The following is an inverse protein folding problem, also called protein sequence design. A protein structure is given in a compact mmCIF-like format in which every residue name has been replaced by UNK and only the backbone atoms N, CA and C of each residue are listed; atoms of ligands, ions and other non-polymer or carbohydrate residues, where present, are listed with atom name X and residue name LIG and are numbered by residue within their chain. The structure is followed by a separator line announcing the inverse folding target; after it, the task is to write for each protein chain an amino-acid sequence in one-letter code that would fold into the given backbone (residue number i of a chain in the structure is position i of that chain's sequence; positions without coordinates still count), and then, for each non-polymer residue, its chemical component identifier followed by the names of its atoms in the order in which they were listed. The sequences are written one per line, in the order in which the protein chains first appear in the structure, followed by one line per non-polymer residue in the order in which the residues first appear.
data_IF_300296916907
#
_entry.id   IF_300296916907
#
_cell.length_a   1.000
_cell.length_b   1.000
_cell.length_c   1.000
_cell.angle_alpha   90.00
_cell.angle_beta   90.00
_cell.angle_gamma   90.00
#
_symmetry.space_group_name_H-M   'P 1'
#
loop_
_entity.id
_entity.type
_entity.pdbx_description
1 polymer ?
#
# COMPACT_ATOMS: atom_id res chain seq x y z
N UNK A 1 4.11 -13.54 -25.76
CA UNK A 1 5.53 -12.76 -25.70
C UNK A 1 6.96 -13.62 -25.28
N UNK A 2 8.01 -12.96 -25.41
CA UNK A 2 9.22 -13.54 -25.39
C UNK A 2 9.50 -13.93 -23.72
N UNK A 3 9.95 -15.58 -23.69
CA UNK A 3 9.64 -15.80 -22.05
C UNK A 3 11.17 -15.26 -21.29
N UNK A 4 11.63 -14.06 -21.13
CA UNK A 4 12.77 -13.47 -20.30
C UNK A 4 12.59 -14.17 -18.97
N UNK A 5 13.85 -14.69 -18.05
CA UNK A 5 14.24 -14.85 -17.19
C UNK A 5 15.42 -14.27 -16.33
N UNK A 6 15.01 -14.45 -15.21
CA UNK A 6 16.56 -13.98 -14.07
C UNK A 6 17.53 -13.67 -14.76
N UNK A 7 17.82 -15.24 -15.62
CA UNK A 7 19.22 -15.13 -15.98
C UNK A 7 19.58 -14.67 -17.36
N UNK A 8 18.48 -13.58 -17.74
CA UNK A 8 18.65 -12.81 -19.11
C UNK A 8 18.87 -11.30 -18.51
N UNK A 9 19.79 -11.13 -17.51
CA UNK A 9 19.97 -9.96 -16.52
C UNK A 9 21.32 -10.20 -15.87
N UNK A 10 22.47 -9.31 -16.74
CA UNK A 10 23.62 -9.44 -16.20
C UNK A 10 23.92 -8.13 -15.19
N UNK A 11 24.42 -8.39 -13.85
CA UNK A 11 24.77 -7.00 -13.14
C UNK A 11 26.30 -7.02 -12.96
N UNK A 12 26.88 -6.11 -13.66
CA UNK A 12 28.51 -5.57 -13.30
C UNK A 12 28.78 -5.02 -12.37
N UNK A 13 27.93 -4.35 -11.90
CA UNK A 13 28.03 -3.61 -10.07
C UNK A 13 26.86 -3.20 -9.87
N UNK A 14 26.97 -3.14 -8.45
CA UNK A 14 26.19 -3.39 -7.44
C UNK A 14 26.60 -2.65 -5.96
N UNK A 15 26.24 -1.51 -6.06
CA UNK A 15 26.44 -0.31 -4.77
C UNK A 15 25.41 0.24 -4.17
N UNK A 16 25.90 0.58 -3.12
CA UNK A 16 24.96 1.60 -2.16
C UNK A 16 25.19 2.63 -2.30
N UNK A 17 23.98 3.55 -3.09
CA UNK A 17 24.53 5.21 -3.49
C UNK A 17 24.51 5.79 -2.03
N UNK A 18 22.85 5.14 -1.06
CA UNK A 18 22.43 6.01 -0.15
C UNK A 18 22.48 5.02 1.31
N UNK A 19 22.34 4.96 2.46
CA UNK A 19 21.63 4.18 3.10
C UNK A 19 21.65 5.15 4.97
N UNK A 20 20.25 5.67 4.78
CA UNK A 20 20.10 6.24 5.74
C UNK A 20 18.31 5.48 6.34
N UNK A 21 17.07 5.64 7.12
CA UNK A 21 16.25 5.19 7.06
C UNK A 21 15.99 4.04 5.77
N UNK A 22 16.07 4.52 4.41
CA UNK A 22 15.61 4.14 3.54
C UNK A 22 17.29 3.77 2.73
N UNK A 23 17.42 2.64 1.74
CA UNK A 23 18.57 2.43 0.64
C UNK A 23 18.11 3.03 -0.45
N UNK A 24 19.16 3.68 -1.13
CA UNK A 24 19.19 3.37 -2.48
C UNK A 24 20.72 2.65 -2.88
N UNK A 25 19.75 1.62 -4.16
CA UNK A 25 21.10 0.67 -4.71
C UNK A 25 21.27 1.54 -6.03
N UNK A 26 22.65 1.53 -6.43
CA UNK A 26 22.99 2.03 -8.08
C UNK A 26 23.63 0.66 -8.43
N UNK A 27 22.85 0.58 -9.39
CA UNK A 27 23.38 -0.69 -10.51
C UNK A 27 23.88 -0.26 -11.84
N UNK A 28 25.15 -0.90 -12.19
CA UNK A 28 25.93 -1.22 -13.91
C UNK A 28 24.84 -2.44 -14.25
N UNK A 29 23.65 -2.33 -15.18
CA UNK A 29 23.07 -3.87 -15.45
C UNK A 29 23.13 -3.83 -17.25
N UNK A 30 22.95 -4.86 -17.42
CA UNK A 30 22.58 -5.33 -18.92
C UNK A 30 20.78 -6.30 -19.14
N UNK A 31 20.47 -6.37 -19.87
CA UNK A 31 19.30 -7.60 -19.78
C UNK A 31 18.85 -7.75 -21.48
N UNK A 32 18.42 -9.30 -21.87
CA UNK A 32 18.48 -9.43 -23.23
C UNK A 32 17.75 -8.56 -24.04
N UNK A 33 17.83 -8.90 -25.16
CA UNK A 33 16.83 -7.43 -26.11
C UNK A 33 15.70 -8.78 -26.66
N UNK A 34 14.18 -8.16 -27.11
CA UNK A 34 13.55 -8.42 -27.81
C UNK A 34 13.88 -9.12 -29.03
N UNK A 35 14.92 -8.36 -29.66
CA UNK A 35 15.38 -8.90 -31.11
C UNK A 35 16.41 -9.46 -31.24
N UNK A 36 16.79 -10.31 -29.84
CA UNK A 36 18.05 -11.31 -29.89
C UNK A 36 19.48 -10.27 -29.23
N UNK A 37 19.91 -11.23 -28.64
CA UNK A 37 21.33 -10.34 -28.46
C UNK A 37 21.27 -9.90 -26.66
N UNK A 38 22.00 -9.11 -26.61
CA UNK A 38 22.34 -8.55 -25.07
C UNK A 38 22.30 -6.56 -25.66
N UNK A 39 21.41 -6.48 -24.61
CA UNK A 39 21.78 -4.64 -24.66
C UNK A 39 23.01 -3.98 -24.03
N UNK A 40 23.33 -2.50 -24.21
CA UNK A 40 24.22 -1.91 -23.61
C UNK A 40 23.99 -2.00 -22.33
N UNK A 41 24.98 -1.82 -21.27
CA UNK A 41 25.09 -1.77 -19.85
C UNK A 41 24.22 -0.04 -20.58
N UNK A 42 23.66 -0.32 -19.04
CA UNK A 42 22.57 0.50 -18.44
C UNK A 42 22.99 0.98 -17.13
N UNK A 43 22.88 2.19 -15.96
CA UNK A 43 22.97 2.97 -15.50
C UNK A 43 21.22 2.92 -14.60
N UNK A 44 21.11 2.23 -13.20
CA UNK A 44 20.25 2.71 -12.59
C UNK A 44 19.76 2.81 -11.28
N UNK A 45 19.00 3.61 -10.78
CA UNK A 45 19.16 3.99 -8.75
C UNK A 45 18.02 2.87 -9.07
N UNK A 46 18.05 1.98 -7.80
CA UNK A 46 16.82 1.53 -7.40
C UNK A 46 16.56 2.23 -6.19
N UNK A 47 15.17 2.37 -5.18
CA UNK A 47 15.10 3.08 -4.05
C UNK A 47 14.53 1.80 -3.67
N UNK A 48 15.27 1.22 -2.64
CA UNK A 48 14.78 -0.25 -1.62
C UNK A 48 14.47 0.33 -0.18
N UNK A 49 12.72 0.24 -0.04
CA UNK A 49 11.89 -0.05 0.83
C UNK A 49 11.28 -0.92 1.12
N UNK A 50 11.13 -2.14 0.60
CA UNK A 50 11.21 -3.21 0.96
C UNK A 50 8.97 -3.92 0.76
N UNK A 51 8.98 -4.75 0.97
CA UNK A 51 7.17 -4.99 1.19
C UNK A 51 6.71 -4.38 2.52
N UNK A 52 5.24 -4.03 1.86
CA UNK A 52 4.28 -3.37 1.96
C UNK A 52 3.04 -3.61 2.73
N UNK A 53 2.43 -3.64 3.48
CA UNK A 53 0.64 -3.63 3.39
C UNK A 53 -0.16 -2.99 3.64
N UNK A 54 -1.18 -3.22 3.15
CA UNK A 54 -2.13 -2.06 3.32
C UNK A 54 -4.08 -3.07 3.72
N UNK A 55 -5.05 -2.42 4.64
CA UNK A 55 -5.73 -3.18 4.62
C UNK A 55 -7.08 -1.79 4.99
N UNK A 56 -7.99 -1.99 3.81
CA UNK A 56 -9.40 -1.17 3.84
C UNK A 56 -10.13 -2.02 4.96
N UNK A 57 -10.23 -1.46 5.92
CA UNK A 57 -11.57 -1.66 7.31
C UNK A 57 -12.71 -1.45 6.27
N UNK A 58 -13.65 -2.36 6.32
CA UNK A 58 -15.14 -2.04 5.77
C UNK A 58 -15.96 -2.76 6.81
N UNK A 59 -17.18 -2.35 7.25
CA UNK A 59 -18.47 -2.69 7.93
C UNK A 59 -19.38 -2.59 7.17
N UNK A 60 -19.77 -3.86 6.89
CA UNK A 60 -20.98 -4.41 5.85
C UNK A 60 -22.06 -3.92 6.68
N UNK A 61 -22.53 -3.74 8.04
CA UNK A 61 -23.49 -3.52 8.30
C UNK A 61 -24.45 -1.93 8.78
N UNK A 62 -22.89 -0.84 8.58
CA UNK A 62 -23.25 0.19 8.72
C UNK A 62 -22.90 0.99 7.55
N UNK A 63 -22.28 0.06 6.38
CA UNK A 63 -22.00 1.13 5.01
C UNK A 63 -21.12 1.66 5.02
N UNK A 64 -20.01 1.66 5.82
CA UNK A 64 -19.47 2.30 5.91
C UNK A 64 -17.40 1.71 5.93
N UNK A 65 -16.73 2.60 5.83
CA UNK A 65 -15.19 2.55 6.07
C UNK A 65 -14.34 2.99 6.66
N UNK A 66 -13.09 2.67 7.18
CA UNK A 66 -12.47 3.46 7.96
C UNK A 66 -11.35 4.02 6.83
N UNK A 67 -10.59 5.21 6.86
CA UNK A 67 -9.42 5.85 6.21
C UNK A 67 -9.09 6.86 7.56
N UNK A 68 -7.32 6.46 7.45
CA UNK A 68 -6.76 7.35 8.35
C UNK A 68 -5.96 8.46 7.36
N UNK A 69 -5.91 9.27 8.41
CA UNK A 69 -5.19 10.87 7.49
C UNK A 69 -3.92 11.09 8.22
N UNK A 70 -2.91 11.07 7.82
CA UNK A 70 -1.16 11.40 8.24
C UNK A 70 -0.28 12.28 7.25
N UNK A 71 0.40 12.70 8.14
CA UNK A 71 1.44 13.49 7.30
C UNK A 71 2.24 12.44 6.06
N UNK A 72 2.67 13.00 5.04
CA UNK A 72 3.39 11.83 4.30
C UNK A 72 4.52 12.99 3.29
N UNK A 73 5.61 12.99 3.85
CA UNK A 73 6.82 13.55 3.41
C UNK A 73 6.85 13.03 1.69
N UNK A 74 6.53 12.69 1.30
CA UNK A 74 6.58 12.28 -0.40
C UNK A 74 5.12 13.31 -1.03
N UNK A 75 4.20 14.21 -0.08
CA UNK A 75 3.27 14.82 -0.48
C UNK A 75 3.50 16.16 -0.40
N UNK A 76 4.88 16.21 0.27
CA UNK A 76 4.95 18.40 1.12
C UNK A 76 5.10 19.00 -0.03
N UNK A 77 4.98 18.86 -1.39
CA UNK A 77 4.60 19.78 -2.40
C UNK A 77 3.73 19.61 -2.87
N UNK A 78 2.31 19.21 -2.49
CA UNK A 78 1.04 19.10 -2.81
C UNK A 78 0.43 19.85 -2.43
N UNK A 79 -0.33 20.85 -3.57
CA UNK A 79 -0.96 22.21 -2.73
C UNK A 79 -1.92 22.28 -2.12
N UNK A 80 -2.93 21.01 -1.77
CA UNK A 80 -3.61 21.10 -1.16
C UNK A 80 -3.75 20.62 0.49
N UNK A 81 -2.41 19.86 0.04
CA UNK A 81 -2.13 19.26 1.88
C UNK A 81 -1.10 17.86 1.89
N UNK A 82 -0.04 18.64 2.55
CA UNK A 82 0.74 16.93 2.58
C UNK A 82 0.48 15.64 3.28
N UNK A 83 -0.70 16.21 3.84
CA UNK A 83 -1.96 14.91 5.00
C UNK A 83 -2.24 14.28 3.99
N UNK A 84 -2.66 13.11 4.06
CA UNK A 84 -3.41 12.33 2.65
C UNK A 84 -3.97 11.76 3.34
N UNK A 85 -5.38 11.42 2.86
CA UNK A 85 -6.47 10.10 3.13
C UNK A 85 -6.02 8.74 2.23
N UNK A 86 -5.94 7.37 3.41
CA UNK A 86 -5.33 6.84 3.25
C UNK A 86 -6.29 5.52 3.95
N UNK A 87 -5.57 3.96 3.19
CA UNK A 87 -6.12 3.53 4.04
C UNK A 87 -4.64 2.95 4.85
N UNK A 88 -5.36 1.85 6.13
CA UNK A 88 -4.37 1.41 7.52
C UNK A 88 -3.42 0.95 6.62
N UNK A 89 -1.88 1.19 6.74
CA UNK A 89 -0.92 0.32 5.84
C UNK A 89 0.33 0.14 7.17
N UNK A 90 1.11 -0.35 6.69
CA UNK A 90 2.52 -0.22 7.13
C UNK A 90 3.53 -1.29 6.51
N UNK A 91 4.96 -1.35 7.02
CA UNK A 91 6.20 -2.13 6.13
C UNK A 91 6.23 -3.17 7.06
N UNK A 92 6.21 -4.21 6.39
CA UNK A 92 6.90 -5.55 6.51
C UNK A 92 8.26 -5.50 6.85
N UNK A 93 8.65 -5.47 8.15
CA UNK A 93 9.85 -5.52 8.71
C UNK A 93 11.20 -6.61 9.53
N UNK A 94 9.85 -7.82 9.34
CA UNK A 94 10.41 -8.81 9.58
C UNK A 94 10.69 -9.91 8.35
N UNK A 95 11.53 -10.66 8.62
CA UNK A 95 11.99 -11.91 7.55
C UNK A 95 10.67 -12.69 7.70
N UNK A 96 9.78 -13.04 6.93
CA UNK A 96 8.63 -14.46 6.69
C UNK A 96 7.54 -13.92 7.75
N UNK A 97 7.03 -12.75 8.16
CA UNK A 97 6.45 -11.96 8.86
C UNK A 97 5.21 -12.37 8.15
N UNK A 98 4.00 -12.78 8.13
CA UNK A 98 2.63 -12.95 7.08
C UNK A 98 1.90 -11.95 6.75
N UNK A 99 1.65 -10.87 5.98
CA UNK A 99 1.25 -10.05 5.49
C UNK A 99 -0.62 -9.36 6.03
N UNK A 100 -0.98 -10.36 6.04
CA UNK A 100 -2.37 -10.72 6.89
C UNK A 100 -2.30 -10.35 8.60
N UNK A 101 -0.64 -10.74 9.19
CA UNK A 101 -0.69 -10.55 10.98
C UNK A 101 -0.40 -9.10 10.79
N UNK A 102 0.39 -8.29 9.95
CA UNK A 102 1.30 -7.34 9.76
C UNK A 102 -0.49 -6.18 9.95
N UNK A 103 -1.65 -6.64 8.35
CA UNK A 103 -2.15 -5.50 8.71
C UNK A 103 -3.00 -5.45 9.56
N UNK A 104 -3.16 -6.69 10.51
CA UNK A 104 -4.33 -6.72 11.45
C UNK A 104 -3.32 -5.48 12.95
N UNK A 105 -2.36 -5.98 12.83
CA UNK A 105 -1.46 -5.34 13.85
C UNK A 105 -1.32 -3.63 13.72
N UNK A 106 -1.46 -3.43 12.50
CA UNK A 106 -1.52 -2.37 11.82
C UNK A 106 -2.46 -1.36 12.20
N UNK A 107 -3.40 -2.13 11.98
CA UNK A 107 -5.27 -2.06 12.36
C UNK A 107 -5.59 -1.14 13.27
N UNK A 108 -4.98 -2.54 14.48
CA UNK A 108 -5.02 -1.97 16.19
C UNK A 108 -3.92 -0.61 16.37
N UNK A 109 -3.15 -0.81 15.58
CA UNK A 109 -2.16 0.49 16.10
C UNK A 109 -2.69 1.52 15.77
N UNK A 110 -2.69 1.56 14.26
CA UNK A 110 -3.13 3.18 13.61
C UNK A 110 -4.89 3.37 13.57
N UNK A 111 -5.48 2.84 13.75
CA UNK A 111 -7.24 2.85 13.98
C UNK A 111 -7.90 2.24 15.12
N UNK A 112 -6.84 1.38 16.04
CA UNK A 112 -7.53 1.00 17.10
C UNK A 112 -8.94 -0.10 16.97
N UNK A 113 -8.64 -0.30 15.81
CA UNK A 113 -9.84 -1.92 15.41
C UNK A 113 -9.28 -3.02 15.33
N UNK A 114 -9.88 -3.86 15.63
CA UNK A 114 -9.59 -5.51 15.06
C UNK A 114 -10.40 -5.78 14.26
N UNK A 115 -9.63 -6.81 12.94
CA UNK A 115 -10.45 -7.00 11.89
C UNK A 115 -10.54 -8.44 12.15
N UNK A 116 -11.57 -8.74 11.61
CA UNK A 116 -11.80 -10.10 11.42
C UNK A 116 -11.97 -10.74 10.08
N UNK A 117 -13.06 -11.01 9.15
CA UNK A 117 -12.47 -11.85 8.49
C UNK A 117 -11.77 -11.41 7.12
N UNK A 118 -11.14 -11.62 6.32
CA UNK A 118 -9.66 -10.67 5.38
C UNK A 118 -10.16 -11.34 4.02
N UNK A 119 -10.05 -10.29 2.75
CA UNK A 119 -10.16 -10.70 1.74
C UNK A 119 -8.95 -10.11 0.53
N UNK A 120 -8.17 -10.98 0.20
CA UNK A 120 -7.17 -10.65 -1.16
C UNK A 120 -7.78 -9.23 -1.90
N UNK A 121 -7.19 -8.43 -1.84
CA UNK A 121 -7.82 -7.73 -2.89
C UNK A 121 -6.73 -7.46 -4.44
N UNK A 122 -5.32 -7.16 -3.99
CA UNK A 122 -4.37 -7.43 -4.90
C UNK A 122 -2.66 -7.35 -4.60
N UNK A 123 -2.23 -8.13 -4.95
CA UNK A 123 -0.39 -7.36 -4.87
C UNK A 123 -0.06 -7.02 -6.22
N UNK A 124 0.82 -5.92 -5.63
CA UNK A 124 1.60 -4.99 -7.05
C UNK A 124 2.58 -4.68 -6.18
N UNK A 125 4.12 -4.13 -7.91
CA UNK A 125 4.66 -3.29 -7.44
C UNK A 125 4.64 -1.73 -7.44
N UNK A 126 4.76 -0.85 -6.70
CA UNK A 126 4.29 0.63 -6.26
C UNK A 126 4.44 1.41 -7.79
N UNK A 127 6.07 1.05 -8.15
CA UNK A 127 6.45 2.15 -9.32
C UNK A 127 7.99 1.13 -9.52
N UNK A 128 7.86 -0.15 -10.22
CA UNK A 128 8.75 -1.16 -10.57
C UNK A 128 9.76 -0.19 -11.42
N UNK A 129 10.01 1.08 -12.13
CA UNK A 129 10.56 1.65 -12.78
C UNK A 129 11.84 2.25 -11.58
N UNK A 130 11.61 2.03 -10.22
CA UNK A 130 12.79 2.84 -9.98
C UNK A 130 12.56 2.16 -8.27
N UNK A 131 11.01 1.66 -7.68
CA UNK A 131 11.21 1.03 -6.34
C UNK A 131 11.02 -0.30 -6.17
N UNK A 132 11.70 -1.13 -5.46
CA UNK A 132 11.17 -2.12 -5.12
C UNK A 132 10.00 -2.75 -4.31
N UNK A 133 9.57 -2.10 -4.22
CA UNK A 133 8.48 -1.93 -3.14
C UNK A 133 6.78 -2.65 -3.65
N UNK A 134 6.91 -4.05 -2.58
CA UNK A 134 5.74 -4.61 -3.23
C UNK A 134 4.87 -4.73 -2.23
N UNK A 135 3.70 -4.39 -2.93
CA UNK A 135 2.25 -4.10 -1.60
C UNK A 135 1.61 -5.37 -1.62
N UNK A 136 1.06 -5.75 -0.32
CA UNK A 136 0.11 -6.74 -0.39
C UNK A 136 -0.94 -5.78 0.45
N UNK A 137 -2.34 -5.80 -0.47
CA UNK A 137 -3.59 -5.34 0.02
C UNK A 137 -4.61 -6.12 -0.12
N UNK A 138 -5.58 -5.67 0.96
CA UNK A 138 -6.68 -6.56 1.39
C UNK A 138 -8.05 -5.46 1.72
N UNK A 139 -8.67 -6.07 1.86
CA UNK A 139 -9.99 -5.70 2.73
C UNK A 139 -10.76 -6.40 3.74
N UNK A 140 -10.48 -5.61 4.69
CA UNK A 140 -10.71 -6.52 6.17
C UNK A 140 -11.96 -6.46 6.61
N UNK A 141 -12.92 -7.00 6.93
CA UNK A 141 -14.21 -6.92 8.18
C UNK A 141 -13.94 -5.97 9.34
N UNK A 142 -14.48 -5.36 9.61
CA UNK A 142 -14.21 -4.71 11.10
C UNK A 142 -15.71 -4.17 11.41
N UNK A 143 -16.15 -4.01 12.79
CA UNK A 143 -17.34 -3.38 13.27
C UNK A 143 -16.78 -1.88 13.67
N UNK A 144 -17.41 -0.66 13.05
CA UNK A 144 -16.71 0.84 12.86
C UNK A 144 -17.75 1.58 13.59
N UNK A 145 -18.81 0.82 14.82
CA UNK A 145 -19.80 1.69 15.35
C UNK A 145 -19.19 2.42 16.17
N UNK A 146 -18.24 2.28 16.77
CA UNK A 146 -17.37 2.84 17.99
C UNK A 146 -16.31 3.37 17.54
N UNK A 147 -15.59 2.90 16.35
CA UNK A 147 -14.27 3.77 15.76
C UNK A 147 -13.80 5.22 15.15
N UNK A 148 -12.80 5.11 14.98
CA UNK A 148 -12.20 6.73 14.48
C UNK A 148 -11.51 6.98 16.09
N UNK A 149 -10.77 8.69 15.65
CA UNK A 149 -10.09 9.25 16.75
C UNK A 149 -8.72 9.04 16.47
N UNK A 150 -7.81 9.31 17.17
CA UNK A 150 -6.15 10.12 16.90
C UNK A 150 -5.16 8.46 17.64
N UNK A 151 -4.12 8.41 16.62
CA UNK A 151 -4.00 6.95 16.93
C UNK A 151 -2.48 7.18 16.41
N UNK A 152 -1.33 6.15 16.77
CA UNK A 152 0.19 6.34 15.76
C UNK A 152 0.74 6.45 16.82
N UNK A 153 2.07 5.83 16.83
CA UNK A 153 3.14 5.46 17.85
C UNK A 153 3.89 6.68 17.96
N UNK A 154 3.91 7.47 19.55
CA UNK A 154 4.74 8.65 19.39
C UNK A 154 6.14 8.65 19.57
N UNK A 155 6.95 7.26 19.56
CA UNK A 155 8.10 7.05 19.55
C UNK A 155 8.21 6.82 18.30
N UNK A 156 7.55 6.10 16.83
CA UNK A 156 7.98 6.49 15.77
C UNK A 156 7.29 8.18 14.49
N UNK A 157 6.97 8.75 15.73
CA UNK A 157 7.04 10.52 15.53
C UNK A 157 5.54 10.18 14.22
N UNK A 158 4.47 9.43 14.58
CA UNK A 158 3.27 8.97 14.11
C UNK A 158 2.04 9.83 14.86
N UNK A 159 1.07 10.69 13.68
CA UNK A 159 -0.04 11.27 14.15
C UNK A 159 -1.21 11.31 13.13
N UNK A 160 -1.94 10.37 13.16
CA UNK A 160 -2.70 9.29 12.65
C UNK A 160 -4.22 10.14 13.30
N UNK A 161 -4.62 10.41 12.32
CA UNK A 161 -6.48 10.70 12.46
C UNK A 161 -7.21 9.49 11.64
N UNK A 162 -7.68 9.04 12.65
CA UNK A 162 -8.83 7.39 11.87
C UNK A 162 -10.25 8.37 12.04
N UNK A 163 -10.65 8.10 10.69
CA UNK A 163 -11.85 8.38 10.20
C UNK A 163 -12.93 7.55 9.62
N UNK A 164 -13.78 7.28 10.04
CA UNK A 164 -15.06 6.23 9.42
C UNK A 164 -16.10 7.35 8.51
N UNK A 165 -15.99 7.27 7.48
CA UNK A 165 -17.01 7.61 6.33
C UNK A 165 -17.43 6.19 5.41
N UNK A 166 -19.30 6.63 5.07
CA UNK A 166 -19.54 6.60 4.41
C UNK A 166 -19.14 5.49 3.32
N UNK A 167 -19.36 4.63 3.46
CA UNK A 167 -18.99 4.15 1.11
C UNK A 167 -19.57 4.98 0.18
N UNK A 168 -21.05 5.59 0.33
CA UNK A 168 -20.77 6.92 -0.37
C UNK A 168 -19.66 8.21 -0.57
N UNK A 169 -19.99 8.10 0.71
CA UNK A 169 -18.99 9.60 0.70
C UNK A 169 -17.59 8.81 0.38
N UNK A 170 -16.71 7.85 0.41
CA UNK A 170 -15.96 7.49 0.09
C UNK A 170 -16.01 7.29 -1.64
N UNK A 171 -16.81 7.09 -2.27
CA UNK A 171 -17.03 6.95 -3.30
C UNK A 171 -16.92 8.50 -4.15
N UNK A 172 -17.43 9.47 -3.40
CA UNK A 172 -18.14 10.74 -3.83
C UNK A 172 -16.52 11.07 -3.64
N UNK A 173 -15.55 10.75 -2.63
CA UNK A 173 -13.70 11.45 -2.49
C UNK A 173 -13.50 10.63 -3.57
N UNK A 174 -13.42 9.47 -4.07
CA UNK A 174 -13.03 8.74 -5.25
C UNK A 174 -13.09 9.82 -6.38
N UNK A 175 -14.44 9.89 -6.40
CA UNK A 175 -15.10 10.15 -7.83
C UNK A 175 -14.25 11.80 -7.90
N UNK A 176 -14.27 12.11 -7.20
CA UNK A 176 -13.56 14.05 -7.22
C UNK A 176 -12.27 14.15 -7.04
N UNK A 177 -11.48 13.03 -6.87
CA UNK A 177 -10.02 12.64 -7.02
C UNK A 177 -9.43 13.59 -5.49
N UNK A 178 -9.80 13.00 -4.73
CA UNK A 178 -9.38 13.75 -3.61
C UNK A 178 -8.60 12.33 -2.75
N UNK A 179 -8.66 11.32 -3.36
CA UNK A 179 -7.87 10.02 -2.94
C UNK A 179 -6.99 9.73 -3.99
N UNK A 180 -5.73 10.19 -3.68
CA UNK A 180 -4.92 10.07 -4.98
C UNK A 180 -3.38 9.02 -4.26
N UNK A 181 -3.21 8.31 -3.57
CA UNK A 181 -2.49 7.23 -3.00
C UNK A 181 -2.70 5.79 -3.79
N UNK A 182 -2.19 5.24 -4.23
CA UNK A 182 -2.35 4.00 -5.16
C UNK A 182 -3.05 2.70 -4.61
N UNK A 183 -2.48 2.69 -3.43
CA UNK A 183 -3.56 1.28 -2.53
C UNK A 183 -5.28 1.56 -2.07
N UNK A 184 -5.07 3.20 -1.77
CA UNK A 184 -6.63 3.33 -1.58
C UNK A 184 -7.29 3.73 -2.89
N UNK A 185 -6.73 3.87 -3.72
CA UNK A 185 -7.57 4.37 -5.40
C UNK A 185 -7.49 2.82 -5.80
N UNK A 186 -6.97 1.85 -5.58
CA UNK A 186 -7.00 0.18 -5.76
C UNK A 186 -8.51 -0.28 -4.53
N UNK A 187 -8.38 -0.20 -3.56
CA UNK A 187 -8.86 -1.14 -2.64
C UNK A 187 -10.46 -0.71 -3.01
N UNK A 188 -10.48 0.88 -3.26
CA UNK A 188 -11.39 1.79 -2.93
C UNK A 188 -12.51 1.07 -4.66
N UNK A 189 -11.82 1.14 -5.47
CA UNK A 189 -12.35 0.86 -6.89
C UNK A 189 -12.93 -0.84 -6.98
N UNK A 190 -11.80 -2.12 -6.00
CA UNK A 190 -11.83 -3.13 -5.70
C UNK A 190 -13.42 -3.22 -4.97
N UNK A 191 -13.40 -2.22 -3.54
CA UNK A 191 -14.50 -2.59 -2.66
C UNK A 191 -15.43 -2.02 -3.57
N UNK A 192 -16.12 -1.20 -4.66
CA UNK A 192 -16.86 -0.73 -5.34
C UNK A 192 -17.70 -1.47 -6.37
N UNK A 193 -16.59 -2.80 -6.81
CA UNK A 193 -17.00 -4.13 -7.70
C UNK A 193 -17.21 -4.98 -6.58
N UNK A 194 -17.20 -5.22 -5.56
CA UNK A 194 -17.03 -6.40 -4.88
C UNK A 194 -18.45 -6.03 -3.77
N UNK A 195 -18.41 -5.18 -3.65
CA UNK A 195 -19.46 -4.80 -2.16
C UNK A 195 -20.38 -5.64 -2.05
N UNK A 196 -21.29 -5.88 -2.86
CA UNK A 196 -22.84 -6.83 -2.68
C UNK A 196 -22.24 -7.90 -2.13
N UNK A 197 -21.45 -8.70 -2.93
CA UNK A 197 -20.84 -10.15 -2.23
C UNK A 197 -20.39 -9.90 -1.21
N UNK A 198 -19.42 -8.91 -0.81
CA UNK A 198 -19.00 -9.15 0.60
C UNK A 198 -19.93 -8.93 1.33
N UNK A 199 -21.47 -7.71 1.69
CA UNK A 199 -22.05 -7.81 2.33
C UNK A 199 -22.72 -8.84 2.49
N UNK A 200 -23.37 -9.53 1.39
CA UNK A 200 -24.00 -10.77 1.17
C UNK A 200 -23.44 -11.86 1.99
N UNK A 201 -22.19 -12.01 1.63
CA UNK A 201 -21.27 -13.14 2.89
C UNK A 201 -20.60 -12.96 4.17
N UNK A 202 -20.76 -11.65 4.56
CA UNK A 202 -20.62 -11.06 6.14
C UNK A 202 -21.40 -10.81 7.11
N UNK A 203 -22.60 -10.69 6.09
CA UNK A 203 -24.23 -10.67 6.98
C UNK A 203 -24.66 -11.50 7.35
N UNK A 204 -24.42 -12.89 6.43
CA UNK A 204 -25.04 -13.89 6.70
C UNK A 204 -24.87 -14.84 7.55
#
# INVERSE_FOLDING_TARGET
MADFKRSDVEIDEDRAAWRGFFQVRAYRLRHRLYEGGWGRWLSRELFVRGPAVGVLPYDPALDCILQVEQFRVGAMNRSASPWISELVAGIIDKPDENPEDVARREALEEAGIDIAEMEAVAEYYSSPGGSDEYFHLFCGRADLSAAGGFYGLAEEGEDIHAKVISFADAMAMLDAGQIDNAHSLIALQWLRIHRDALRQRWLA
#
